data_IF_511195186210
#
_entry.id   IF_511195186210
#
_cell.length_a   1.000
_cell.length_b   1.000
_cell.length_c   1.000
_cell.angle_alpha   90.00
_cell.angle_beta   90.00
_cell.angle_gamma   90.00
#
_symmetry.space_group_name_H-M   'P 1'
#
loop_
_entity.id
_entity.type
_entity.pdbx_description
1 polymer ?
#
# COMPACT_ATOMS: atom_id res chain seq x y z
N UNK A 1 -9.60 3.48 -19.08
CA UNK A 1 -9.16 2.47 -17.94
C UNK A 1 -8.68 2.94 -16.92
N UNK A 2 -8.91 2.98 -15.88
CA UNK A 2 -8.02 3.44 -14.22
C UNK A 2 -6.63 2.21 -14.32
N UNK A 3 -6.03 2.41 -14.39
CA UNK A 3 -4.79 1.92 -13.92
C UNK A 3 -4.13 2.67 -12.06
N UNK A 4 -5.03 3.37 -11.50
CA UNK A 4 -4.67 3.67 -10.89
C UNK A 4 -5.42 3.63 -9.55
N UNK A 5 -5.30 3.31 -7.95
CA UNK A 5 -6.26 2.50 -7.10
C UNK A 5 -5.73 2.87 -5.71
N UNK A 6 -6.65 3.61 -5.30
CA UNK A 6 -6.91 4.49 -4.10
C UNK A 6 -7.34 3.64 -3.03
N UNK A 7 -6.08 3.68 -1.63
CA UNK A 7 -6.69 3.15 -0.51
C UNK A 7 -6.25 4.35 0.38
N UNK A 8 -7.30 4.24 1.63
CA UNK A 8 -7.44 5.12 2.43
C UNK A 8 -6.87 4.52 3.89
N UNK A 9 -6.53 5.42 4.89
CA UNK A 9 -6.26 4.38 6.37
C UNK A 9 -5.74 5.92 7.15
N UNK A 10 -6.46 5.62 8.80
CA UNK A 10 -6.00 6.85 10.03
C UNK A 10 -4.80 5.80 10.28
N UNK A 11 -3.95 6.85 10.65
CA UNK A 11 -2.56 6.50 11.51
C UNK A 11 -3.29 6.14 12.52
N UNK A 12 -2.84 4.98 13.26
CA UNK A 12 -3.07 4.45 14.49
C UNK A 12 -2.27 4.42 15.67
N UNK A 13 -2.44 4.90 16.91
CA UNK A 13 -1.40 5.24 18.25
C UNK A 13 -0.70 3.61 18.44
N UNK A 14 -0.82 2.99 18.34
CA UNK A 14 0.35 2.33 18.57
C UNK A 14 1.29 2.23 17.49
N UNK A 15 1.16 2.96 16.25
CA UNK A 15 2.18 2.85 15.08
C UNK A 15 2.81 3.81 15.22
N UNK A 16 3.10 4.80 16.37
CA UNK A 16 3.86 5.94 16.82
C UNK A 16 4.85 5.43 17.59
N UNK A 17 5.93 6.03 17.45
CA UNK A 17 7.30 6.02 18.22
C UNK A 17 7.17 6.73 19.42
N UNK A 18 8.22 6.54 20.18
CA UNK A 18 8.47 7.59 21.08
C UNK A 18 8.59 9.23 20.81
N UNK A 19 9.53 9.55 19.32
CA UNK A 19 9.54 10.46 18.69
C UNK A 19 8.35 11.20 18.52
N UNK A 20 6.96 11.04 18.23
CA UNK A 20 5.72 11.10 17.93
C UNK A 20 5.80 10.92 16.89
N UNK A 21 6.37 10.41 15.99
CA UNK A 21 6.36 9.93 14.11
C UNK A 21 5.65 8.60 13.99
N UNK A 22 5.47 8.18 12.79
CA UNK A 22 5.01 7.26 12.43
C UNK A 22 6.33 6.28 12.48
N UNK A 23 6.39 4.87 13.01
CA UNK A 23 7.86 3.85 13.09
C UNK A 23 7.92 3.78 11.80
N UNK A 24 9.17 3.57 10.81
CA UNK A 24 9.33 3.02 9.80
C UNK A 24 8.72 1.66 9.40
N UNK A 25 8.70 0.76 10.26
CA UNK A 25 8.04 -0.59 9.66
C UNK A 25 6.42 -0.52 9.73
N UNK A 26 6.18 0.28 10.10
CA UNK A 26 4.37 0.75 9.37
C UNK A 26 4.28 1.06 8.57
N UNK A 27 4.97 2.20 7.34
CA UNK A 27 5.13 2.24 6.12
C UNK A 27 4.98 1.23 5.69
N UNK A 28 5.91 0.52 5.84
CA UNK A 28 6.06 -1.25 5.08
C UNK A 28 4.44 -1.67 5.16
N UNK A 29 4.08 -1.62 6.38
CA UNK A 29 2.80 -2.33 6.30
C UNK A 29 1.50 -1.64 5.80
N UNK A 30 1.27 -0.40 5.69
CA UNK A 30 0.81 0.30 5.20
C UNK A 30 0.51 0.25 3.60
N UNK A 31 2.08 0.22 3.23
CA UNK A 31 1.55 -0.56 1.52
C UNK A 31 1.22 -1.51 1.31
N UNK A 32 1.79 -2.51 2.44
CA UNK A 32 1.07 -4.17 1.86
C UNK A 32 -0.20 -3.74 1.99
N UNK A 33 -0.84 -3.59 2.76
CA UNK A 33 -2.75 -3.10 2.98
C UNK A 33 -2.82 -2.68 1.59
N UNK A 34 -2.23 -1.63 1.08
CA UNK A 34 -2.53 -0.82 -0.48
C UNK A 34 -2.66 -1.79 -1.55
N UNK A 35 -1.28 -2.60 -1.30
CA UNK A 35 -1.53 -3.62 -2.50
C UNK A 35 -2.38 -5.03 -2.36
N UNK A 36 -2.87 -5.55 -0.93
CA UNK A 36 -3.90 -6.31 -0.68
C UNK A 36 -5.22 -5.41 -1.61
N UNK A 37 -5.65 -4.03 -0.97
CA UNK A 37 -6.56 -3.38 -1.65
C UNK A 37 -6.55 -3.42 -3.37
N UNK A 38 -5.20 -3.60 -3.64
CA UNK A 38 -5.39 -3.61 -5.41
C UNK A 38 -5.64 -4.80 -5.86
N UNK A 39 -5.28 -6.06 -5.12
CA UNK A 39 -5.27 -7.51 -5.51
C UNK A 39 -6.66 -7.76 -5.50
N UNK A 40 -7.79 -7.05 -4.33
CA UNK A 40 -8.85 -7.76 -4.30
C UNK A 40 -9.80 -6.92 -5.31
N UNK A 41 -9.20 -5.44 -5.94
CA UNK A 41 -9.97 -4.77 -6.78
C UNK A 41 -9.57 -5.33 -8.21
N UNK A 42 -8.68 -5.96 -8.30
CA UNK A 42 -8.37 -6.76 -9.99
C UNK A 42 -8.61 -7.77 -9.95
N UNK A 43 -8.97 -8.34 -8.44
CA UNK A 43 -9.59 -9.77 -9.42
C UNK A 43 -8.69 -10.72 -8.19
N UNK A 44 -7.54 -10.61 -7.39
CA UNK A 44 -6.64 -11.68 -7.20
C UNK A 44 -7.21 -11.57 -5.93
N UNK A 45 -8.65 -11.78 -5.34
CA UNK A 45 -8.83 -11.26 -4.18
C UNK A 45 -9.01 -13.22 -3.20
N UNK A 46 -9.67 -13.16 -1.96
CA UNK A 46 -9.48 -14.12 -1.66
C UNK A 46 -10.50 -15.76 -2.08
N UNK A 47 -11.22 -15.27 -3.01
CA UNK A 47 -12.34 -16.36 -3.99
C UNK A 47 -11.09 -17.05 -5.06
N UNK A 48 -10.74 -16.06 -5.26
CA UNK A 48 -9.91 -16.54 -6.56
C UNK A 48 -8.59 -17.50 -5.68
N UNK A 49 -7.72 -16.83 -5.22
CA UNK A 49 -6.81 -17.76 -3.66
C UNK A 49 -7.57 -19.04 -3.66
N UNK A 50 -8.69 -19.26 -3.08
CA UNK A 50 -9.55 -20.52 -2.97
C UNK A 50 -9.42 -21.39 -4.23
N UNK A 51 -9.88 -20.84 -5.20
CA UNK A 51 -10.71 -21.52 -6.00
C UNK A 51 -9.04 -21.97 -7.03
N UNK A 52 -7.71 -21.35 -7.05
CA UNK A 52 -6.96 -21.64 -8.05
C UNK A 52 -5.94 -22.23 -6.96
N UNK A 53 -5.91 -21.66 -6.16
CA UNK A 53 -4.53 -22.06 -5.39
C UNK A 53 -3.11 -21.21 -5.48
N UNK A 54 -3.84 -20.11 -6.56
CA UNK A 54 -2.49 -18.50 -6.46
C UNK A 54 -2.39 -17.98 -5.94
N UNK A 55 -1.05 -17.50 -5.06
CA UNK A 55 -0.78 -16.51 -4.46
C UNK A 55 -0.34 -15.18 -5.41
N UNK A 56 0.18 -14.13 -4.71
CA UNK A 56 1.24 -12.83 -4.92
C UNK A 56 1.88 -12.87 -3.83
N UNK A 57 3.13 -12.33 -4.09
CA UNK A 57 4.22 -12.30 -3.21
C UNK A 57 5.24 -11.21 -3.76
N UNK A 58 5.36 -10.06 -2.85
CA UNK A 58 6.82 -9.53 -2.93
C UNK A 58 8.22 -10.45 -3.17
N UNK A 59 8.69 -9.39 -4.28
CA UNK A 59 10.05 -10.20 -5.07
C UNK A 59 11.16 -9.44 -4.85
N UNK A 60 10.68 -8.16 -4.92
CA UNK A 60 11.58 -6.47 -4.69
C UNK A 60 10.64 -5.46 -4.69
N UNK A 61 11.27 -4.66 -3.44
CA UNK A 61 10.47 -3.22 -3.26
C UNK A 61 11.73 -2.50 -2.52
N UNK A 62 11.26 -1.03 -3.34
CA UNK A 62 12.18 0.02 -2.93
C UNK A 62 11.28 1.20 -2.35
N UNK A 63 11.56 1.49 -1.57
CA UNK A 63 10.85 2.76 -0.66
C UNK A 63 11.93 3.74 -0.51
N UNK A 64 11.50 4.99 -0.75
CA UNK A 64 11.73 6.23 -0.36
C UNK A 64 10.74 7.28 0.93
N UNK A 65 11.76 7.70 1.91
CA UNK A 65 11.33 8.14 3.20
C UNK A 65 10.87 9.83 2.61
N UNK A 66 10.64 10.65 2.05
CA UNK A 66 10.74 11.54 2.08
C UNK A 66 9.60 12.79 2.76
N UNK A 67 9.09 12.54 4.03
CA UNK A 67 8.23 13.34 4.69
C UNK A 67 7.72 12.47 5.88
N UNK A 68 7.81 12.84 7.27
CA UNK A 68 7.36 11.94 8.25
C UNK A 68 5.62 11.98 8.32
N UNK A 69 5.48 11.31 9.02
CA UNK A 69 3.96 11.27 9.58
C UNK A 69 4.13 11.18 10.63
N UNK A 70 2.35 11.79 11.34
CA UNK A 70 2.63 12.25 12.65
C UNK A 70 0.65 11.64 13.14
N UNK A 71 0.90 11.14 14.67
CA UNK A 71 -0.78 10.90 14.96
C UNK A 71 -1.74 10.89 14.59
N UNK A 72 -2.71 10.44 13.84
CA UNK A 72 -3.75 10.78 13.47
C UNK A 72 -3.70 11.18 12.26
N UNK A 73 -2.85 10.94 11.66
CA UNK A 73 -2.85 12.10 10.06
C UNK A 73 -3.92 10.45 9.16
N UNK A 74 -4.50 11.19 8.38
CA UNK A 74 -5.70 10.22 7.27
C UNK A 74 -4.45 10.36 6.15
N UNK A 75 -4.38 9.40 5.87
CA UNK A 75 -3.71 8.77 4.33
C UNK A 75 -4.13 8.52 3.36
N UNK A 76 -3.68 8.88 2.32
CA UNK A 76 -4.09 8.08 0.95
C UNK A 76 -3.01 7.66 -0.21
N UNK A 77 -3.12 6.20 -0.53
CA UNK A 77 -2.38 5.87 -0.59
C UNK A 77 -2.36 5.84 -2.53
N UNK A 78 -1.85 6.23 -3.22
CA UNK A 78 -2.45 5.73 -4.67
C UNK A 78 -1.42 4.75 -5.61
N UNK A 79 -1.78 3.89 -5.46
CA UNK A 79 -1.12 2.78 -6.26
C UNK A 79 -1.57 2.88 -7.72
N UNK A 80 -0.18 2.68 -8.51
CA UNK A 80 -0.12 2.68 -10.01
C UNK A 80 0.37 1.00 -11.09
N UNK A 81 -0.51 0.78 -11.38
CA UNK A 81 0.28 -0.41 -12.13
C UNK A 81 0.91 0.60 -13.25
N UNK A 82 2.47 0.11 -13.43
CA UNK A 82 3.38 0.86 -13.65
C UNK A 82 3.19 -0.17 -15.40
N UNK A 83 3.70 -1.38 -15.08
CA UNK A 83 3.77 -2.18 -16.08
C UNK A 83 3.46 -4.08 -15.14
N UNK A 84 3.07 -4.75 -16.29
CA UNK A 84 2.52 -6.14 -15.69
C UNK A 84 2.66 -7.29 -16.98
N UNK A 85 3.07 -8.38 -16.76
CA UNK A 85 3.29 -9.82 -17.98
C UNK A 85 2.37 -10.76 -17.22
N UNK A 86 2.65 -11.65 -17.73
CA UNK A 86 2.01 -12.96 -17.23
C UNK A 86 2.24 -13.75 -16.11
N UNK A 87 3.44 -12.92 -15.40
CA UNK A 87 4.23 -13.67 -14.28
C UNK A 87 4.10 -12.58 -12.59
N UNK A 88 4.30 -11.55 -13.20
CA UNK A 88 4.56 -10.08 -12.39
C UNK A 88 3.77 -8.95 -12.80
N UNK A 89 3.86 -7.89 -11.42
CA UNK A 89 3.24 -6.62 -11.71
C UNK A 89 4.30 -5.76 -11.08
N UNK A 90 4.39 -4.84 -11.72
CA UNK A 90 5.22 -3.83 -11.38
C UNK A 90 4.16 -2.22 -10.83
N UNK A 91 4.43 -2.13 -9.36
CA UNK A 91 3.28 -1.27 -8.93
C UNK A 91 4.09 0.25 -8.28
N UNK A 92 3.69 1.25 -8.76
CA UNK A 92 4.35 2.53 -8.08
C UNK A 92 3.26 3.30 -7.15
N UNK A 93 4.05 3.07 -5.71
CA UNK A 93 2.67 3.61 -4.42
C UNK A 93 3.41 4.95 -4.20
N UNK A 94 2.35 6.04 -3.96
CA UNK A 94 2.87 6.87 -2.78
C UNK A 94 1.79 7.24 -1.86
N UNK A 95 2.36 7.55 -0.82
CA UNK A 95 1.63 7.47 0.67
C UNK A 95 1.49 9.21 0.75
N UNK A 96 0.49 9.71 0.74
CA UNK A 96 -0.13 11.23 0.84
C UNK A 96 -0.51 11.20 2.38
N UNK A 97 -0.39 12.57 3.06
CA UNK A 97 -1.52 12.77 3.82
C UNK A 97 -2.39 13.75 3.46
N UNK A 98 -3.79 14.10 3.46
CA UNK A 98 -4.63 14.56 3.51
C UNK A 98 -4.16 16.37 3.39
N UNK A 99 -3.42 16.63 3.99
CA UNK A 99 -2.88 17.85 3.73
C UNK A 99 -1.71 18.44 2.78
N UNK A 100 -1.43 16.71 2.33
CA UNK A 100 -0.82 17.13 0.59
C UNK A 100 -1.41 17.13 -0.30
N UNK A 101 -2.77 16.55 -0.32
CA UNK A 101 -3.36 16.29 -1.51
C UNK A 101 -4.13 18.11 -1.97
#
# INVERSE_FOLDING_TARGET
MLNEFIFKITVQDQWIDYNHHMQDAYYGLVFSYAVDHFQDVVGFDKRYRSKTGCTIFVIEDHKFYLSEVKLGSKLVIKTTLVDTDKEKFILHSQMLSLIHI
#
